data_IF_997410587817
#
_entry.id   IF_997410587817
#
_cell.length_a   1.000
_cell.length_b   1.000
_cell.length_c   1.000
_cell.angle_alpha   90.00
_cell.angle_beta   90.00
_cell.angle_gamma   90.00
#
_symmetry.space_group_name_H-M   'P 1'
#
loop_
_entity.id
_entity.type
_entity.pdbx_description
1 polymer ?
#
# COMPACT_ATOMS: atom_id res chain seq x y z
N UNK A 1 2.84 10.21 25.93
CA UNK A 1 2.34 9.58 24.76
C UNK A 1 3.53 9.30 23.99
N UNK A 2 3.99 7.97 23.42
CA UNK A 2 4.67 8.23 22.43
C UNK A 2 4.04 9.02 21.16
N UNK A 3 5.12 9.88 20.44
CA UNK A 3 4.14 10.10 19.49
C UNK A 3 4.27 8.83 18.42
N UNK A 4 3.40 8.37 17.51
CA UNK A 4 3.30 7.71 16.65
C UNK A 4 4.00 8.68 15.37
N UNK A 5 4.93 7.84 14.95
CA UNK A 5 5.41 8.74 13.37
C UNK A 5 4.44 8.77 12.39
N UNK A 6 3.92 9.84 12.51
CA UNK A 6 2.75 10.56 11.23
C UNK A 6 3.50 10.48 10.20
N UNK A 7 3.46 9.49 9.31
CA UNK A 7 3.63 9.34 8.21
C UNK A 7 3.89 10.87 7.10
N UNK A 8 2.90 10.96 7.65
CA UNK A 8 2.82 12.52 6.72
C UNK A 8 3.95 13.74 6.93
N UNK A 9 4.95 13.38 7.53
CA UNK A 9 6.42 14.06 7.77
C UNK A 9 7.29 13.61 6.50
N UNK A 10 7.02 12.37 6.15
CA UNK A 10 8.31 12.00 5.18
C UNK A 10 7.95 12.37 3.45
N UNK A 11 6.57 12.84 3.23
CA UNK A 11 5.94 13.29 2.14
C UNK A 11 5.49 11.83 1.32
N UNK A 12 4.98 11.15 2.68
CA UNK A 12 4.78 9.57 2.27
C UNK A 12 3.06 9.85 2.72
N UNK A 13 1.92 8.99 2.25
CA UNK A 13 0.53 8.63 3.16
C UNK A 13 0.81 7.49 2.71
N UNK A 14 -0.27 6.49 3.61
CA UNK A 14 -0.37 5.36 3.98
C UNK A 14 -2.12 5.61 3.59
N UNK A 15 -2.20 4.50 2.31
CA UNK A 15 -3.75 4.70 1.71
C UNK A 15 -4.16 3.45 1.88
N UNK A 16 -5.65 3.36 1.95
CA UNK A 16 -6.51 2.11 1.83
C UNK A 16 -6.43 1.75 0.87
N UNK A 17 -6.25 0.46 -0.06
CA UNK A 17 -6.72 0.36 -1.13
C UNK A 17 -6.99 -0.77 -1.78
N UNK A 18 -7.77 -1.05 -2.99
CA UNK A 18 -8.68 -2.59 -2.66
C UNK A 18 -7.61 -3.16 -3.91
N UNK A 19 -7.09 -4.33 -3.35
CA UNK A 19 -6.46 -5.27 -4.66
C UNK A 19 -7.46 -5.87 -5.65
N UNK A 20 -6.96 -6.39 -6.55
CA UNK A 20 -7.50 -7.20 -7.79
C UNK A 20 -8.28 -8.66 -7.55
N UNK A 21 -7.95 -8.71 -5.79
CA UNK A 21 -8.47 -10.00 -5.33
C UNK A 21 -9.62 -9.87 -4.81
N UNK A 22 -10.00 -8.37 -4.60
CA UNK A 22 -11.35 -8.03 -3.73
C UNK A 22 -10.78 -7.72 -2.48
N UNK A 23 -9.88 -8.09 -2.03
CA UNK A 23 -9.12 -7.97 -0.81
C UNK A 23 -8.94 -6.25 -0.56
N UNK A 24 -8.54 -6.05 0.73
CA UNK A 24 -8.34 -4.28 1.54
C UNK A 24 -7.07 -4.67 1.97
N UNK A 25 -5.98 -3.24 1.34
CA UNK A 25 -4.49 -3.71 2.10
C UNK A 25 -4.20 -2.33 2.22
N UNK A 26 -3.09 -1.76 2.97
CA UNK A 26 -2.47 -0.22 3.19
C UNK A 26 -1.51 -0.61 2.21
N UNK A 27 -1.36 0.91 1.55
CA UNK A 27 0.19 1.09 0.89
C UNK A 27 0.39 2.54 1.27
N UNK A 28 2.37 2.46 0.86
CA UNK A 28 2.83 3.83 1.29
C UNK A 28 2.95 4.30 -0.18
N UNK A 29 2.21 5.67 -0.23
CA UNK A 29 2.71 6.38 -1.58
C UNK A 29 3.18 7.59 -1.31
N UNK A 30 3.47 8.36 -2.30
CA UNK A 30 3.59 10.01 -1.90
C UNK A 30 2.50 10.60 -1.71
N UNK A 31 2.84 11.42 -0.88
CA UNK A 31 1.60 12.54 -0.78
C UNK A 31 1.16 13.23 -1.29
N UNK A 32 0.31 13.13 -1.74
CA UNK A 32 -0.75 13.93 -2.79
C UNK A 32 -1.24 13.36 -3.78
N UNK A 33 -1.10 11.72 -4.26
CA UNK A 33 -1.46 10.50 -4.97
C UNK A 33 -2.72 10.95 -4.96
N UNK A 34 -3.60 11.15 -5.65
CA UNK A 34 -5.14 10.63 -5.83
C UNK A 34 -5.51 9.27 -5.30
N UNK A 35 -6.74 8.55 -4.74
CA UNK A 35 -6.99 7.86 -4.46
C UNK A 35 -6.69 6.65 -5.59
N UNK A 36 -7.48 6.84 -6.90
CA UNK A 36 -7.60 5.84 -8.11
C UNK A 36 -5.91 5.59 -8.59
N UNK A 37 -4.98 5.94 -8.59
CA UNK A 37 -3.93 6.46 -8.69
C UNK A 37 -2.79 5.53 -7.52
N UNK A 38 -3.43 5.46 -6.40
CA UNK A 38 -2.77 4.80 -5.76
C UNK A 38 -3.19 3.05 -5.42
N UNK A 39 -4.53 2.72 -5.75
CA UNK A 39 -5.63 1.97 -6.13
C UNK A 39 -4.68 1.19 -7.65
N UNK A 40 -4.70 1.99 -8.79
CA UNK A 40 -3.64 1.65 -9.71
C UNK A 40 -2.69 0.98 -9.21
N UNK A 41 -1.33 1.59 -8.88
CA UNK A 41 -0.07 1.46 -8.18
C UNK A 41 -0.88 0.21 -7.07
N UNK A 42 -1.18 0.06 -6.38
CA UNK A 42 -1.70 -1.60 -5.42
C UNK A 42 -1.48 -2.62 -6.47
N UNK A 43 -2.46 -2.55 -7.36
CA UNK A 43 -3.03 -3.76 -8.27
C UNK A 43 -1.08 -3.80 -9.64
N UNK A 44 -0.52 -2.73 -9.74
CA UNK A 44 0.81 -3.05 -10.22
C UNK A 44 1.56 -3.87 -8.95
N UNK A 45 2.11 -3.63 -8.15
CA UNK A 45 2.57 -4.53 -7.14
C UNK A 45 1.45 -5.55 -6.65
N UNK A 46 0.85 -5.53 -6.73
CA UNK A 46 0.49 -6.93 -6.75
C UNK A 46 0.14 -8.04 -7.41
N UNK A 47 0.12 -7.70 -8.90
CA UNK A 47 0.54 -8.14 -10.01
C UNK A 47 1.78 -8.34 -10.51
N UNK A 48 2.94 -7.80 -9.90
CA UNK A 48 4.40 -8.20 -9.69
C UNK A 48 4.75 -9.50 -8.77
N UNK A 49 3.96 -9.16 -7.99
CA UNK A 49 4.22 -10.43 -6.67
C UNK A 49 4.39 -12.15 -7.79
N UNK A 50 5.60 -12.22 -7.66
CA UNK A 50 5.86 -13.75 -7.84
C UNK A 50 4.81 -14.12 -6.20
N UNK A 51 4.05 -15.28 -6.51
CA UNK A 51 3.53 -15.95 -5.37
C UNK A 51 4.08 -15.28 -4.10
N UNK A 52 4.06 -14.47 -3.40
CA UNK A 52 4.60 -14.52 -1.91
C UNK A 52 4.75 -16.05 -0.89
N UNK A 53 5.88 -16.42 -0.79
CA UNK A 53 6.05 -17.68 -0.78
C UNK A 53 5.01 -18.21 0.16
N UNK A 54 4.66 -19.47 -0.22
CA UNK A 54 4.05 -20.24 1.24
C UNK A 54 5.11 -20.43 2.16
N UNK A 55 5.34 -20.01 3.45
CA UNK A 55 6.65 -20.40 4.31
C UNK A 55 7.02 -21.74 4.47
N UNK A 56 7.44 -22.12 3.59
CA UNK A 56 8.47 -23.31 3.92
C UNK A 56 8.86 -23.57 5.00
N UNK A 57 8.31 -24.46 5.71
CA UNK A 57 8.90 -24.92 7.25
C UNK A 57 9.73 -25.79 7.22
#
# INVERSE_FOLDING_TARGET
MPKEPTLGRLGMEARSVKFPDGSRGIILVKAGIPQDEADALAAQVWAERPEAGVPKG
#
